data_IF_128308837955
#
_entry.id   IF_128308837955
#
_cell.length_a   1.000
_cell.length_b   1.000
_cell.length_c   1.000
_cell.angle_alpha   90.00
_cell.angle_beta   90.00
_cell.angle_gamma   90.00
#
_symmetry.space_group_name_H-M   'P 1'
#
loop_
_entity.id
_entity.type
_entity.pdbx_description
1 polymer ?
#
# COMPACT_ATOMS: atom_id res chain seq x y z
N UNK A 1 6.50 5.83 -18.79
CA UNK A 1 5.09 5.63 -19.11
C UNK A 1 4.53 4.86 -20.80
N UNK A 2 5.63 5.50 -21.33
CA UNK A 2 5.22 4.66 -23.18
C UNK A 2 5.81 3.02 -23.04
N UNK A 3 6.80 3.02 -21.80
CA UNK A 3 7.16 1.32 -22.10
C UNK A 3 5.73 0.82 -20.80
N UNK A 4 5.58 1.50 -20.05
CA UNK A 4 4.21 0.70 -18.83
C UNK A 4 3.72 0.10 -19.88
N UNK A 5 2.93 0.59 -20.92
CA UNK A 5 1.55 0.74 -21.73
C UNK A 5 2.18 -0.83 -22.96
N UNK A 6 3.62 -0.33 -23.27
CA UNK A 6 3.72 -1.54 -23.77
C UNK A 6 4.47 -2.75 -23.61
N UNK A 7 4.23 -2.92 -22.31
CA UNK A 7 5.01 -3.93 -21.13
C UNK A 7 3.61 -4.59 -20.98
N UNK A 8 2.71 -3.52 -20.78
CA UNK A 8 1.30 -4.12 -20.67
C UNK A 8 0.39 -5.12 -21.77
N UNK A 9 0.56 -4.58 -22.93
CA UNK A 9 -0.07 -4.86 -24.19
C UNK A 9 1.04 -6.22 -24.56
N UNK A 10 2.37 -7.00 -24.46
CA UNK A 10 2.65 -7.64 -24.32
C UNK A 10 1.90 -8.83 -23.66
N UNK A 11 1.89 -8.42 -22.02
CA UNK A 11 1.18 -9.54 -21.07
C UNK A 11 0.05 -9.58 -21.35
N UNK A 12 -0.97 -8.94 -21.72
CA UNK A 12 -2.23 -9.34 -22.41
C UNK A 12 -2.02 -9.97 -23.58
N UNK A 13 -0.88 -9.97 -24.61
CA UNK A 13 -0.90 -10.91 -25.76
C UNK A 13 -0.63 -12.60 -25.11
N UNK A 14 0.84 -12.05 -24.14
CA UNK A 14 0.82 -13.25 -23.27
C UNK A 14 -0.11 -14.61 -23.20
N UNK A 15 -1.20 -13.19 -22.70
CA UNK A 15 -2.25 -14.48 -21.91
C UNK A 15 -3.65 -14.23 -22.33
N UNK A 16 -3.70 -14.40 -24.00
CA UNK A 16 -4.73 -14.41 -25.16
C UNK A 16 -5.49 -13.23 -24.40
N UNK A 17 -5.60 -12.00 -24.06
CA UNK A 17 -6.23 -11.37 -23.69
C UNK A 17 -6.15 -10.06 -25.08
N UNK A 18 -7.96 -9.97 -25.20
CA UNK A 18 -7.70 -8.95 -26.31
C UNK A 18 -7.63 -7.43 -26.10
N UNK A 19 -7.76 -7.26 -25.03
CA UNK A 19 -7.91 -5.78 -24.25
C UNK A 19 -7.93 -5.46 -22.76
N UNK A 20 -7.31 -4.70 -21.95
CA UNK A 20 -7.88 -4.22 -20.86
C UNK A 20 -8.31 -2.96 -20.58
N UNK A 21 -9.45 -3.02 -19.61
CA UNK A 21 -9.97 -1.76 -19.32
C UNK A 21 -10.06 -1.24 -17.91
N UNK A 22 -9.51 0.02 -17.92
CA UNK A 22 -8.82 0.51 -16.47
C UNK A 22 -9.70 1.49 -16.10
N UNK A 23 -10.38 1.50 -14.85
CA UNK A 23 -11.09 2.68 -14.31
C UNK A 23 -10.58 3.76 -13.35
N UNK A 24 -10.55 4.85 -12.81
CA UNK A 24 -9.99 5.67 -11.78
C UNK A 24 -9.20 4.74 -10.63
N UNK A 25 -8.11 4.84 -10.51
CA UNK A 25 -7.42 4.28 -8.87
C UNK A 25 -5.87 3.81 -9.50
N UNK A 26 -5.19 2.97 -8.62
CA UNK A 26 -3.69 3.31 -8.84
C UNK A 26 -3.24 2.64 -10.31
N UNK A 27 -3.74 1.74 -10.85
CA UNK A 27 -3.46 1.05 -12.18
C UNK A 27 -3.74 1.80 -13.22
N UNK A 28 -4.68 2.91 -13.48
CA UNK A 28 -4.67 4.34 -13.78
C UNK A 28 -3.62 5.05 -13.79
N UNK A 29 -3.43 5.73 -12.96
CA UNK A 29 -2.19 6.05 -12.21
C UNK A 29 -1.00 5.74 -12.91
N UNK A 30 -0.60 4.30 -12.43
CA UNK A 30 0.44 3.68 -13.15
C UNK A 30 0.68 3.41 -14.52
N UNK A 31 -0.51 3.55 -15.29
CA UNK A 31 -0.25 3.53 -16.58
C UNK A 31 0.05 4.74 -17.51
N UNK A 32 -0.56 5.90 -16.94
CA UNK A 32 -1.21 6.92 -17.17
C UNK A 32 -0.15 8.43 -17.01
N UNK A 33 0.08 8.23 -15.29
CA UNK A 33 0.03 9.02 -14.67
C UNK A 33 -0.96 9.80 -14.28
N UNK A 34 -2.28 9.92 -14.68
CA UNK A 34 -3.03 10.83 -14.36
C UNK A 34 -3.93 10.00 -13.17
N UNK A 35 -4.38 11.48 -12.26
CA UNK A 35 -5.15 10.85 -11.19
C UNK A 35 -6.04 11.27 -10.92
N UNK A 36 -7.12 10.36 -11.72
CA UNK A 36 -8.57 10.80 -11.86
C UNK A 36 -9.02 10.06 -10.30
N UNK A 37 -10.62 10.85 -9.96
CA UNK A 37 -11.38 10.66 -9.23
C UNK A 37 -11.87 9.43 -9.68
N UNK A 38 -12.77 8.24 -8.98
CA UNK A 38 -13.80 7.39 -8.91
C UNK A 38 -15.05 8.07 -8.90
N UNK A 39 -15.55 8.80 -9.51
CA UNK A 39 -16.75 9.16 -9.74
C UNK A 39 -17.71 8.31 -10.79
N UNK A 40 -19.10 8.48 -10.15
CA UNK A 40 -20.14 8.22 -11.19
C UNK A 40 -19.98 7.85 -13.06
N UNK A 41 -19.59 9.10 -13.42
CA UNK A 41 -19.17 9.29 -14.51
C UNK A 41 -18.01 8.23 -14.72
N UNK A 42 -18.46 7.35 -16.16
CA UNK A 42 -17.31 6.82 -16.67
C UNK A 42 -15.95 7.42 -16.98
N UNK A 43 -14.63 7.38 -16.65
CA UNK A 43 -13.64 7.35 -17.18
C UNK A 43 -12.72 5.90 -17.51
N UNK A 44 -12.27 6.02 -18.29
CA UNK A 44 -12.01 4.50 -18.79
C UNK A 44 -10.63 4.31 -19.82
N UNK A 45 -9.66 3.48 -19.53
CA UNK A 45 -8.27 3.49 -19.97
C UNK A 45 -8.53 2.42 -21.26
N UNK A 46 -8.83 1.86 -22.37
CA UNK A 46 -8.75 1.13 -22.85
C UNK A 46 -7.45 0.71 -23.14
N UNK A 47 -6.58 -0.64 -23.26
CA UNK A 47 -5.65 -0.81 -23.28
C UNK A 47 -5.63 -2.03 -24.57
N UNK A 48 -5.84 -2.03 -25.69
CA UNK A 48 -6.12 -3.11 -26.69
C UNK A 48 -4.37 -3.92 -26.53
N UNK A 49 -4.50 -5.17 -26.80
CA UNK A 49 -3.56 -5.77 -26.87
C UNK A 49 -2.30 -5.71 -28.17
N UNK A 50 -3.28 -5.08 -29.35
CA UNK A 50 -2.30 -4.42 -30.39
C UNK A 50 -3.20 -3.18 -30.47
N UNK A 51 -2.19 -2.04 -31.22
CA UNK A 51 -3.11 -1.16 -32.00
C UNK A 51 -2.83 0.29 -30.18
N UNK A 52 -3.42 1.30 -30.78
CA UNK A 52 -3.14 2.49 -29.39
C UNK A 52 -4.02 2.67 -28.40
N UNK A 53 -3.72 2.56 -27.63
CA UNK A 53 -4.52 2.83 -25.92
C UNK A 53 -5.37 4.06 -26.39
N UNK A 54 -6.62 3.93 -25.81
CA UNK A 54 -7.23 5.41 -25.53
C UNK A 54 -7.91 5.65 -24.55
N UNK A 55 -7.68 6.42 -23.86
CA UNK A 55 -8.27 7.37 -22.59
C UNK A 55 -9.60 7.92 -22.79
N UNK A 56 -10.61 6.89 -22.66
CA UNK A 56 -12.14 7.95 -22.30
C UNK A 56 -12.27 8.49 -21.05
N UNK A 57 -13.00 9.91 -21.16
CA UNK A 57 -13.52 10.68 -20.01
C UNK A 57 -14.96 11.40 -20.54
N UNK A 58 -15.42 11.76 -19.28
CA UNK A 58 -16.24 13.11 -19.55
C UNK A 58 -15.58 14.12 -20.12
N UNK A 59 -16.53 14.91 -20.96
CA UNK A 59 -16.37 16.05 -21.97
C UNK A 59 -15.96 17.03 -21.11
N UNK A 60 -16.07 17.33 -19.75
CA UNK A 60 -15.73 18.28 -18.23
C UNK A 60 -14.34 17.79 -17.75
N UNK A 61 -14.19 16.86 -18.19
CA UNK A 61 -12.83 16.38 -17.76
C UNK A 61 -11.80 16.45 -18.18
N UNK A 62 -11.85 16.63 -19.87
CA UNK A 62 -11.21 16.52 -20.95
C UNK A 62 -9.56 17.36 -20.50
N UNK A 63 -9.99 18.47 -20.42
CA UNK A 63 -9.04 19.33 -19.98
C UNK A 63 -8.13 19.51 -19.07
N UNK A 64 -8.62 18.61 -17.83
CA UNK A 64 -7.62 18.22 -16.75
C UNK A 64 -6.65 16.86 -17.28
N UNK A 65 -7.45 15.82 -17.50
CA UNK A 65 -6.58 14.59 -18.37
C UNK A 65 -5.51 15.78 -19.53
N UNK A 66 -5.75 16.34 -20.46
CA UNK A 66 -4.94 16.84 -21.15
C UNK A 66 -3.48 17.91 -20.31
N UNK A 67 -3.95 17.99 -19.01
CA UNK A 67 -3.41 18.68 -18.05
C UNK A 67 -2.45 18.05 -17.97
N UNK A 68 -2.66 17.20 -16.94
CA UNK A 68 -1.68 15.75 -16.80
C UNK A 68 -0.91 15.40 -17.47
N UNK A 69 -0.58 15.76 -18.58
CA UNK A 69 0.21 15.33 -19.68
C UNK A 69 -0.05 13.68 -20.02
N UNK A 70 -1.50 13.08 -20.09
CA UNK A 70 -1.38 12.06 -20.63
C UNK A 70 -1.52 11.44 -21.72
N UNK A 71 -0.49 10.57 -22.23
CA UNK A 71 0.56 10.66 -23.60
C UNK A 71 -0.36 9.16 -24.46
N UNK A 72 -1.55 9.14 -24.29
CA UNK A 72 -2.71 8.44 -25.26
C UNK A 72 -3.22 9.29 -25.57
N UNK A 73 -4.14 8.70 -27.08
CA UNK A 73 -5.59 9.93 -27.23
C UNK A 73 -6.37 9.87 -26.07
N UNK A 74 -7.26 10.93 -26.41
CA UNK A 74 -8.50 11.17 -24.78
C UNK A 74 -9.42 11.21 -26.14
N UNK A 75 -10.59 11.15 -25.62
CA UNK A 75 -11.95 10.96 -26.40
C UNK A 75 -12.88 11.28 -25.36
N UNK A 76 -13.29 12.40 -25.62
CA UNK A 76 -14.79 13.16 -24.52
C UNK A 76 -15.91 12.36 -24.89
N UNK A 77 -16.83 12.19 -23.83
CA UNK A 77 -17.67 12.01 -24.14
C UNK A 77 -19.31 12.97 -23.57
N UNK A 78 -19.95 13.16 -24.03
CA UNK A 78 -20.93 14.45 -23.59
C UNK A 78 -22.21 13.20 -22.78
N UNK A 79 -22.46 14.19 -21.99
CA UNK A 79 -23.68 13.47 -20.67
C UNK A 79 -24.94 12.82 -21.31
N UNK A 80 -25.09 13.38 -22.70
CA UNK A 80 -26.14 12.93 -23.68
C UNK A 80 -25.63 11.16 -24.23
N UNK A 81 -24.80 10.57 -24.05
CA UNK A 81 -23.80 9.71 -24.87
C UNK A 81 -23.39 8.75 -24.09
N UNK A 82 -23.80 7.12 -24.97
CA UNK A 82 -23.63 6.49 -24.20
C UNK A 82 -21.90 5.97 -23.86
N UNK A 83 -20.80 6.26 -23.29
CA UNK A 83 -19.82 5.99 -22.98
C UNK A 83 -19.47 4.48 -22.85
N UNK A 84 -20.13 3.48 -22.39
CA UNK A 84 -20.09 2.64 -22.77
C UNK A 84 -19.72 1.63 -24.20
N UNK A 85 -20.52 2.01 -25.26
CA UNK A 85 -20.90 1.84 -26.70
C UNK A 85 -19.51 2.44 -27.27
N UNK A 86 -18.65 3.77 -26.58
CA UNK A 86 -17.40 4.33 -26.73
C UNK A 86 -16.31 3.42 -26.30
N UNK A 87 -16.33 2.68 -25.22
CA UNK A 87 -15.47 1.46 -25.21
C UNK A 87 -15.87 0.66 -25.61
N UNK A 88 -17.04 -0.12 -26.38
CA UNK A 88 -16.92 -1.16 -26.97
C UNK A 88 -16.64 -0.75 -28.58
N UNK A 89 -16.75 0.45 -28.88
CA UNK A 89 -16.27 0.02 -30.30
C UNK A 89 -14.62 0.36 -30.57
N UNK A 90 -14.29 0.40 -29.39
CA UNK A 90 -12.29 0.60 -29.53
C UNK A 90 -12.56 -0.72 -29.40
N UNK A 91 -13.00 -1.46 -28.20
CA UNK A 91 -12.51 -2.99 -27.91
C UNK A 91 -13.14 -3.58 -29.29
N UNK A 92 -14.13 -3.21 -30.57
CA UNK A 92 -14.39 -3.72 -31.05
C UNK A 92 -14.53 -5.79 -31.08
N UNK A 93 -14.13 -6.48 -32.10
CA UNK A 93 -14.43 -7.84 -32.19
C UNK A 93 -13.77 -8.60 -30.96
N UNK A 94 -13.14 -8.45 -29.87
CA UNK A 94 -12.63 -8.59 -28.81
C UNK A 94 -13.31 -9.56 -28.21
N UNK A 95 -12.88 -11.41 -28.20
CA UNK A 95 -13.27 -12.72 -27.53
C UNK A 95 -13.02 -12.37 -26.46
N UNK A 96 -11.96 -11.75 -25.88
CA UNK A 96 -11.49 -12.05 -24.05
C UNK A 96 -11.05 -10.36 -24.05
N UNK A 97 -11.41 -10.27 -22.71
CA UNK A 97 -11.05 -8.78 -22.20
C UNK A 97 -10.67 -8.63 -21.07
N UNK A 98 -9.82 -8.43 -19.90
CA UNK A 98 -9.49 -7.77 -18.88
C UNK A 98 -10.60 -6.60 -18.31
N UNK A 99 -10.67 -6.72 -17.03
CA UNK A 99 -11.44 -5.29 -16.17
C UNK A 99 -10.28 -5.42 -15.06
N UNK A 100 -10.42 -4.68 -15.07
CA UNK A 100 -9.24 -3.65 -13.31
C UNK A 100 -10.58 -4.40 -12.16
N UNK A 101 -9.55 -5.11 -11.20
CA UNK A 101 -10.20 -5.38 -10.02
C UNK A 101 -11.33 -4.43 -9.07
N UNK A 102 -10.99 -3.02 -9.49
CA UNK A 102 -11.73 -1.67 -8.67
C UNK A 102 -12.77 -1.28 -9.64
N UNK A 103 -12.68 -2.06 -10.63
CA UNK A 103 -14.17 -1.44 -11.44
C UNK A 103 -15.65 -1.38 -10.76
N UNK A 104 -16.28 -0.55 -10.43
CA UNK A 104 -17.69 -1.03 -9.70
C UNK A 104 -18.65 -1.86 -10.54
N UNK A 105 -19.02 -2.75 -9.96
CA UNK A 105 -20.20 -4.08 -10.40
C UNK A 105 -20.97 -3.27 -11.58
N UNK A 106 -21.49 -2.05 -11.16
CA UNK A 106 -22.76 -1.27 -12.30
C UNK A 106 -22.15 -1.33 -13.44
N UNK A 107 -20.65 -0.87 -13.56
CA UNK A 107 -19.96 -0.52 -14.94
C UNK A 107 -19.69 -1.94 -15.78
N UNK A 108 -19.73 -2.67 -14.80
CA UNK A 108 -19.03 -4.38 -15.48
C UNK A 108 -20.33 -4.84 -15.92
N UNK A 109 -21.77 -4.83 -15.33
CA UNK A 109 -22.85 -5.12 -15.54
C UNK A 109 -23.34 -4.33 -17.50
N UNK A 110 -22.80 -2.84 -17.14
CA UNK A 110 -23.09 -2.26 -18.46
C UNK A 110 -22.04 -2.26 -19.64
N UNK A 111 -20.92 -2.69 -19.43
CA UNK A 111 -20.01 -3.15 -20.42
C UNK A 111 -20.74 -4.44 -20.69
N UNK A 112 -21.19 -5.46 -20.00
CA UNK A 112 -21.96 -6.78 -20.33
C UNK A 112 -22.92 -6.03 -21.73
N UNK A 113 -23.84 -5.57 -21.79
CA UNK A 113 -25.14 -5.09 -22.33
C UNK A 113 -24.35 -4.80 -23.58
N UNK A 114 -22.99 -4.08 -23.89
CA UNK A 114 -22.59 -3.74 -25.18
C UNK A 114 -21.76 -4.65 -25.80
N UNK A 115 -20.84 -5.02 -24.87
CA UNK A 115 -19.48 -5.90 -25.07
C UNK A 115 -19.96 -7.62 -24.89
N UNK A 116 -20.26 -8.05 -25.68
CA UNK A 116 -19.89 -9.88 -25.80
C UNK A 116 -19.15 -10.54 -25.42
N UNK A 117 -17.60 -10.02 -25.34
CA UNK A 117 -16.36 -10.72 -25.01
C UNK A 117 -16.59 -11.53 -23.87
N UNK A 118 -15.43 -12.64 -23.44
CA UNK A 118 -15.44 -12.64 -21.85
C UNK A 118 -14.67 -11.77 -21.39
N UNK A 119 -15.14 -11.74 -20.17
CA UNK A 119 -14.52 -10.53 -19.09
C UNK A 119 -13.89 -11.52 -18.06
N UNK A 120 -12.14 -11.20 -17.63
CA UNK A 120 -11.81 -12.10 -16.55
C UNK A 120 -11.31 -10.44 -16.19
N UNK A 121 -10.99 -11.06 -14.78
CA UNK A 121 -10.07 -9.81 -13.79
C UNK A 121 -8.92 -9.47 -14.28
N UNK A 122 -8.43 -7.83 -14.33
CA UNK A 122 -6.94 -7.27 -15.28
C UNK A 122 -6.34 -7.60 -14.02
N UNK A 123 -6.52 -7.39 -12.67
CA UNK A 123 -5.62 -7.29 -11.73
C UNK A 123 -4.53 -7.88 -10.87
N UNK A 124 -4.51 -9.37 -11.29
CA UNK A 124 -3.09 -10.22 -11.52
C UNK A 124 -1.90 -9.54 -12.74
N UNK A 125 -2.16 -9.05 -13.94
CA UNK A 125 -1.32 -9.07 -14.81
C UNK A 125 -0.98 -7.18 -14.50
N UNK A 126 -1.87 -6.68 -14.28
CA UNK A 126 -1.07 -5.39 -13.94
C UNK A 126 -0.46 -5.10 -12.40
N UNK A 127 -0.76 -6.13 -11.65
CA UNK A 127 -0.17 -6.38 -10.33
C UNK A 127 1.30 -6.95 -10.46
N UNK A 128 1.32 -8.10 -11.71
CA UNK A 128 2.98 -8.72 -11.54
C UNK A 128 3.89 -7.47 -12.40
N UNK A 129 3.31 -6.05 -12.87
CA UNK A 129 4.07 -5.18 -13.67
C UNK A 129 4.65 -4.41 -12.30
N UNK A 130 3.40 -3.85 -11.28
CA UNK A 130 3.40 -3.33 -10.59
C UNK A 130 4.54 -3.29 -9.43
N UNK A 131 4.37 -4.37 -9.04
CA UNK A 131 5.46 -5.87 -8.21
C UNK A 131 6.58 -5.09 -7.77
N UNK A 132 7.47 -5.06 -9.09
CA UNK A 132 8.49 -4.92 -9.46
C UNK A 132 8.74 -3.69 -9.48
N UNK A 133 8.99 -2.94 -9.04
CA UNK A 133 9.76 -0.95 -8.77
C UNK A 133 10.74 -0.98 -9.94
N UNK A 134 10.29 -0.37 -10.46
CA UNK A 134 11.30 0.81 -11.28
C UNK A 134 12.70 1.61 -10.79
N UNK A 135 14.00 1.92 -10.71
CA UNK A 135 14.57 2.85 -10.04
C UNK A 135 14.17 4.03 -9.86
N UNK A 136 13.31 4.84 -10.59
CA UNK A 136 12.34 6.14 -10.04
C UNK A 136 11.23 5.96 -9.47
N UNK A 137 10.81 4.76 -8.75
CA UNK A 137 9.68 4.36 -8.32
C UNK A 137 10.31 3.85 -6.94
N UNK A 138 11.39 3.02 -6.62
CA UNK A 138 12.11 2.65 -5.55
C UNK A 138 12.75 4.14 -4.92
N UNK A 139 13.09 5.36 -5.28
CA UNK A 139 13.90 6.34 -5.38
C UNK A 139 12.55 7.39 -4.36
N UNK A 140 11.07 6.98 -5.58
CA UNK A 140 10.01 7.82 -4.81
C UNK A 140 9.72 7.26 -3.62
N UNK A 141 9.46 5.97 -3.44
CA UNK A 141 9.37 5.10 -1.86
C UNK A 141 10.54 5.86 -1.12
N UNK A 142 11.39 5.36 -1.09
CA UNK A 142 12.72 6.28 -0.09
C UNK A 142 12.45 7.39 0.02
N UNK A 143 11.89 8.65 -1.07
CA UNK A 143 11.33 10.01 0.05
C UNK A 143 10.14 9.80 0.62
N UNK A 144 9.40 9.04 0.31
CA UNK A 144 8.14 8.82 0.98
C UNK A 144 8.61 8.36 2.25
N UNK A 145 9.56 7.30 2.54
CA UNK A 145 9.57 6.68 3.70
C UNK A 145 10.91 7.49 4.72
N UNK A 146 11.74 8.20 3.71
CA UNK A 146 12.15 9.53 4.53
C UNK A 146 11.37 10.47 4.99
N UNK A 147 10.43 11.04 4.35
CA UNK A 147 9.05 12.01 4.75
C UNK A 147 8.70 11.45 6.49
N UNK A 148 8.26 10.15 6.54
CA UNK A 148 7.66 9.64 7.63
C UNK A 148 8.82 9.09 8.56
N UNK A 149 9.99 9.36 8.14
CA UNK A 149 10.94 8.99 9.23
C UNK A 149 11.12 10.42 9.85
N UNK A 150 10.64 10.87 9.48
CA UNK A 150 10.90 12.61 9.96
C UNK A 150 10.37 13.15 10.86
N UNK A 151 8.78 12.03 10.52
CA UNK A 151 7.60 12.57 11.76
C UNK A 151 8.03 11.78 13.01
N UNK A 152 8.44 10.52 12.73
CA UNK A 152 8.69 9.67 13.81
C UNK A 152 10.17 10.05 14.70
N UNK A 153 10.76 10.97 14.02
CA UNK A 153 11.53 11.76 14.58
C UNK A 153 11.52 12.90 15.96
N UNK A 154 10.25 13.25 15.25
CA UNK A 154 9.76 14.70 16.02
C UNK A 154 8.53 14.12 17.52
N UNK A 155 8.52 12.82 17.29
CA UNK A 155 7.08 11.90 17.78
C UNK A 155 7.13 12.68 20.02
N UNK A 156 8.42 12.95 20.11
CA UNK A 156 8.72 13.25 21.58
C UNK A 156 7.69 14.72 21.57
N UNK A 157 7.65 15.46 20.67
CA UNK A 157 6.77 16.29 20.29
C UNK A 157 5.47 16.51 21.28
N UNK A 158 4.74 15.83 20.71
CA UNK A 158 3.57 15.51 20.63
C UNK A 158 3.11 14.05 21.84
N UNK A 159 3.79 12.98 21.59
CA UNK A 159 3.35 11.93 22.57
C UNK A 159 3.86 12.08 24.11
N UNK A 160 3.09 12.28 25.16
CA UNK A 160 3.33 12.61 25.99
C UNK A 160 2.08 12.14 27.13
N UNK A 161 2.25 11.58 28.21
CA UNK A 161 0.72 11.03 29.27
C UNK A 161 0.39 12.69 29.26
N UNK A 162 -0.79 12.07 29.35
CA UNK A 162 -2.45 13.54 29.72
C UNK A 162 -2.65 13.74 28.51
N UNK A 163 -1.94 13.37 27.53
CA UNK A 163 -2.71 13.88 26.51
C UNK A 163 -3.93 12.49 25.76
N UNK A 164 -4.37 12.71 25.00
CA UNK A 164 -5.66 11.51 24.40
C UNK A 164 -5.14 11.19 23.16
N UNK A 165 -4.88 9.96 22.63
CA UNK A 165 -4.48 9.43 21.18
C UNK A 165 -4.76 10.64 20.18
N UNK A 166 -6.60 10.92 20.46
CA UNK A 166 -7.10 11.71 19.23
C UNK A 166 -6.15 13.10 19.26
N UNK A 167 -5.95 13.79 20.19
CA UNK A 167 -5.18 15.16 20.00
C UNK A 167 -3.24 14.70 19.60
N UNK A 168 -2.72 13.61 19.87
CA UNK A 168 -1.73 13.27 19.40
C UNK A 168 -1.79 12.75 18.08
N UNK A 169 -2.61 12.08 17.33
CA UNK A 169 -3.02 11.79 16.89
C UNK A 169 -3.37 13.43 15.19
N UNK A 170 -4.27 14.15 15.93
CA UNK A 170 -4.08 15.48 15.01
C UNK A 170 -2.46 16.14 15.05
N UNK A 171 -1.69 16.11 15.77
CA UNK A 171 -0.53 16.30 15.80
C UNK A 171 0.27 15.65 14.84
N UNK A 172 0.16 14.63 14.56
CA UNK A 172 0.51 13.82 14.00
C UNK A 172 0.46 13.48 12.33
N UNK A 173 -1.06 14.04 12.18
CA UNK A 173 -1.92 13.97 10.80
C UNK A 173 -1.40 15.74 10.09
N UNK A 174 -0.59 16.49 11.10
CA UNK A 174 -0.26 17.66 10.59
C UNK A 174 1.10 17.50 9.59
N UNK A 175 2.06 16.79 10.64
CA UNK A 175 2.95 16.45 10.51
C UNK A 175 3.32 15.96 9.38
N UNK A 176 2.47 14.95 8.70
CA UNK A 176 2.56 13.91 7.47
C UNK A 176 2.85 15.18 6.31
N UNK A 177 2.45 15.92 6.64
CA UNK A 177 2.06 16.94 5.54
C UNK A 177 2.97 17.78 5.38
N UNK A 178 3.16 18.72 6.80
CA UNK A 178 4.77 19.65 6.70
C UNK A 178 5.91 19.01 6.03
N UNK A 179 6.04 17.54 6.34
CA UNK A 179 7.12 16.74 6.45
C UNK A 179 6.93 15.92 4.57
N UNK A 180 5.33 16.38 3.62
CA UNK A 180 5.95 16.59 2.93
C UNK A 180 5.05 15.34 1.63
N UNK A 181 4.27 14.88 2.56
CA UNK A 181 3.20 14.44 2.08
C UNK A 181 2.13 14.96 1.07
N UNK A 182 1.39 14.86 0.44
CA UNK A 182 0.36 15.38 0.03
C UNK A 182 -1.03 15.19 0.50
N UNK A 183 -1.02 13.92 0.99
CA UNK A 183 -2.48 13.37 1.85
C UNK A 183 -2.26 12.30 2.69
N UNK A 184 -2.77 12.48 4.18
CA UNK A 184 -2.51 11.63 5.10
C UNK A 184 -3.54 10.52 4.63
N UNK A 185 -2.86 9.11 5.03
CA UNK A 185 -3.91 7.98 4.66
C UNK A 185 -4.30 7.19 5.79
N UNK A 186 -3.50 7.12 6.73
CA UNK A 186 -4.24 6.80 8.22
C UNK A 186 -2.43 7.30 9.23
N UNK A 187 -3.69 7.35 10.65
CA UNK A 187 -2.76 7.83 11.34
C UNK A 187 -3.11 6.79 12.75
N UNK A 188 -2.52 5.84 12.92
CA UNK A 188 -3.39 5.14 14.51
C UNK A 188 -1.96 5.62 15.64
N UNK A 189 -2.59 6.06 16.56
CA UNK A 189 -2.23 5.83 18.10
C UNK A 189 -2.62 5.63 18.89
N UNK A 190 -2.28 3.73 19.42
CA UNK A 190 -3.11 3.33 19.92
C UNK A 190 -1.99 2.79 21.33
N UNK A 191 -2.39 3.11 22.47
CA UNK A 191 -1.88 3.40 23.85
C UNK A 191 -2.43 1.90 24.77
N UNK A 192 -1.29 1.73 25.55
CA UNK A 192 -2.09 0.67 26.46
C UNK A 192 -2.48 -0.45 25.99
N UNK A 193 -4.42 -0.43 26.33
CA UNK A 193 -4.84 -1.54 25.98
C UNK A 193 -5.51 -1.57 24.71
N UNK A 194 -5.38 -0.44 23.99
CA UNK A 194 -6.22 -0.01 22.84
C UNK A 194 -4.59 -0.57 21.29
N UNK A 195 -3.50 -0.25 22.56
CA UNK A 195 -2.25 -1.40 21.51
C UNK A 195 -2.68 -2.66 21.05
N UNK A 196 -3.17 -3.31 21.68
CA UNK A 196 -3.43 -4.98 21.39
C UNK A 196 -5.06 -5.18 19.90
N UNK A 197 -5.34 -3.98 19.50
CA UNK A 197 -5.80 -3.51 18.23
C UNK A 197 -5.21 -3.40 17.36
N UNK A 198 -5.06 -3.92 16.06
CA UNK A 198 -4.15 -3.54 15.04
C UNK A 198 -4.21 -2.64 14.40
N UNK A 199 -5.64 -2.85 14.19
CA UNK A 199 -6.04 -1.56 13.23
C UNK A 199 -7.03 -0.31 14.39
N UNK A 200 -6.42 -0.08 15.21
CA UNK A 200 -7.22 1.18 16.29
C UNK A 200 -7.51 2.01 15.99
N UNK A 201 -8.36 2.74 15.80
CA UNK A 201 -9.04 4.25 15.11
C UNK A 201 -8.71 4.71 16.62
N UNK A 202 -8.21 6.38 16.78
CA UNK A 202 -7.54 7.39 17.61
C UNK A 202 -9.17 7.73 18.57
N UNK A 203 -8.93 7.57 19.65
CA UNK A 203 -9.87 7.27 20.55
C UNK A 203 -9.32 8.86 21.86
N UNK A 204 -10.82 9.14 22.15
CA UNK A 204 -10.36 9.83 23.40
C UNK A 204 -9.86 9.21 24.66
N UNK A 205 -9.25 8.69 24.70
CA UNK A 205 -8.44 7.85 25.91
C UNK A 205 -7.56 8.32 26.34
N UNK A 206 -7.06 8.91 27.32
CA UNK A 206 -5.71 9.85 27.96
C UNK A 206 -4.97 8.75 28.21
N UNK A 207 -3.59 9.01 27.27
CA UNK A 207 -2.11 8.33 27.67
C UNK A 207 -1.59 8.43 28.89
N UNK A 208 -1.67 7.35 29.86
CA UNK A 208 -1.12 7.26 31.09
C UNK A 208 0.71 6.97 31.03
N UNK A 209 1.14 7.14 32.20
CA UNK A 209 2.60 6.78 32.25
C UNK A 209 2.75 5.27 32.37
N UNK A 210 3.71 5.31 31.82
CA UNK A 210 4.54 3.48 31.74
C UNK A 210 3.40 3.24 30.52
N UNK A 211 2.41 3.79 29.78
CA UNK A 211 1.69 3.01 28.53
C UNK A 211 2.87 2.60 27.17
N UNK A 212 2.68 1.19 26.59
CA UNK A 212 3.31 1.32 25.24
C UNK A 212 2.39 2.23 24.65
N UNK A 213 2.49 2.25 23.56
CA UNK A 213 1.94 3.01 22.28
C UNK A 213 2.45 2.75 20.89
N UNK A 214 1.18 2.21 20.01
CA UNK A 214 1.58 1.93 18.88
C UNK A 214 0.99 3.13 18.17
N UNK A 215 2.49 3.36 17.57
CA UNK A 215 2.14 4.55 16.72
C UNK A 215 2.73 3.95 14.96
N UNK A 216 1.49 4.17 14.21
CA UNK A 216 1.80 3.49 12.61
C UNK A 216 0.78 4.81 11.53
N UNK A 217 1.47 4.61 10.52
CA UNK A 217 1.94 6.34 9.94
C UNK A 217 2.15 5.82 8.85
N UNK A 218 1.30 6.41 7.68
CA UNK A 218 1.39 6.76 6.26
C UNK A 218 0.82 8.37 5.61
N UNK A 219 0.76 7.98 4.22
CA UNK A 219 0.89 8.97 3.95
C UNK A 219 1.29 9.37 1.92
N UNK A 220 0.42 9.46 1.25
CA UNK A 220 0.64 9.38 0.00
C UNK A 220 1.48 11.00 -0.66
N UNK A 221 2.72 10.73 -1.36
CA UNK A 221 3.25 12.05 -1.43
C UNK A 221 2.69 12.42 -2.95
N UNK A 222 2.83 13.90 -3.16
CA UNK A 222 2.61 14.47 -4.63
C UNK A 222 3.27 13.25 -6.06
N UNK A 223 4.47 12.69 -5.43
CA UNK A 223 4.61 11.95 -7.02
C UNK A 223 3.84 10.65 -6.53
N UNK A 224 3.04 10.23 -5.96
CA UNK A 224 1.44 9.08 -5.82
C UNK A 224 2.42 7.92 -5.17
N UNK A 225 3.60 7.86 -4.68
CA UNK A 225 4.16 6.32 -3.33
C UNK A 225 3.49 6.92 -2.21
N UNK A 226 2.67 5.77 -1.44
CA UNK A 226 3.20 5.72 -0.19
C UNK A 226 3.71 5.27 0.71
N UNK A 227 4.06 6.13 1.67
CA UNK A 227 4.49 5.64 3.27
C UNK A 227 3.95 4.83 3.61
N UNK A 228 4.72 3.80 4.23
CA UNK A 228 3.67 2.92 6.08
C UNK A 228 4.73 2.97 6.82
N UNK A 229 4.67 3.10 8.15
CA UNK A 229 5.50 3.11 9.39
C UNK A 229 5.10 2.55 10.41
N UNK A 230 5.33 1.88 11.04
CA UNK A 230 5.26 1.51 12.59
C UNK A 230 6.69 1.37 13.63
N UNK A 231 6.23 2.02 14.73
CA UNK A 231 7.16 2.23 16.14
C UNK A 231 6.01 1.98 17.41
N UNK A 232 6.78 1.35 18.39
CA UNK A 232 5.86 1.13 19.38
C UNK A 232 7.28 2.07 20.31
N UNK A 233 6.09 2.56 21.51
CA UNK A 233 6.80 3.81 22.00
C UNK A 233 6.52 3.60 23.22
N UNK A 234 7.13 3.74 24.77
CA UNK A 234 6.61 4.17 26.06
C UNK A 234 6.66 5.63 26.73
N UNK A 235 5.83 5.61 27.18
CA UNK A 235 4.93 7.09 27.38
C UNK A 235 5.51 7.35 29.25
N UNK A 236 6.21 8.33 29.57
CA UNK A 236 6.41 8.77 31.04
C UNK A 236 6.67 8.20 32.08
N UNK A 237 6.90 6.60 31.79
CA UNK A 237 7.12 5.91 33.26
C UNK A 237 7.63 4.67 32.69
N UNK A 238 7.63 3.88 33.44
CA UNK A 238 8.24 2.21 33.45
C UNK A 238 7.43 1.11 32.83
N UNK A 239 7.33 0.85 31.56
CA UNK A 239 6.23 -0.17 30.77
C UNK A 239 6.49 -1.45 31.85
N UNK A 240 5.00 -2.26 31.84
CA UNK A 240 4.92 -3.41 32.40
C UNK A 240 6.39 -4.35 31.55
N UNK A 241 7.01 -5.17 32.71
CA UNK A 241 8.03 -5.94 32.14
C UNK A 241 7.95 -6.68 31.40
N UNK A 242 6.76 -7.47 31.28
CA UNK A 242 5.74 -8.21 30.57
C UNK A 242 5.88 -7.97 28.99
N UNK A 243 5.68 -6.71 28.75
CA UNK A 243 5.83 -5.63 27.51
C UNK A 243 7.31 -5.62 26.82
N UNK A 244 8.17 -5.10 28.03
CA UNK A 244 9.66 -5.12 27.87
C UNK A 244 9.96 -6.85 26.53
N UNK A 245 9.84 -7.59 27.70
CA UNK A 245 10.36 -9.30 27.00
C UNK A 245 9.43 -9.44 25.79
N UNK A 246 8.29 -8.95 25.63
CA UNK A 246 7.53 -8.42 24.08
C UNK A 246 8.16 -8.55 23.33
N UNK A 247 8.41 -6.95 23.27
CA UNK A 247 8.85 -6.11 22.63
C UNK A 247 10.43 -6.81 22.12
N UNK A 248 11.42 -7.26 22.64
CA UNK A 248 12.62 -8.03 22.83
C UNK A 248 11.92 -8.95 21.39
N UNK A 249 11.01 -9.41 21.78
CA UNK A 249 10.69 -10.91 20.60
C UNK A 249 10.25 -10.43 19.75
N UNK A 250 9.55 -9.52 19.58
CA UNK A 250 8.82 -8.87 18.23
C UNK A 250 10.47 -8.05 17.42
N UNK A 251 11.55 -7.53 18.51
CA UNK A 251 12.73 -6.93 17.68
C UNK A 251 13.18 -8.18 17.08
N UNK A 252 13.48 -9.34 17.43
CA UNK A 252 14.12 -10.36 17.13
C UNK A 252 13.39 -11.05 16.01
N UNK A 253 12.17 -11.22 15.97
CA UNK A 253 11.27 -11.73 15.07
C UNK A 253 11.44 -10.68 13.83
N UNK A 254 11.24 -8.91 13.51
CA UNK A 254 11.34 -8.34 12.61
C UNK A 254 12.73 -8.33 11.95
N UNK A 255 13.47 -8.38 13.02
CA UNK A 255 15.53 -8.65 12.30
C UNK A 255 15.59 -10.13 12.01
N UNK A 256 15.15 -11.00 11.90
CA UNK A 256 15.50 -12.30 11.09
C UNK A 256 14.80 -12.18 9.84
N UNK A 257 13.48 -12.09 9.99
CA UNK A 257 12.74 -11.17 8.72
C UNK A 257 13.43 -10.63 7.70
N UNK A 258 14.05 -9.29 7.87
CA UNK A 258 14.35 -8.91 7.23
C UNK A 258 15.61 -9.36 7.02
N UNK A 259 16.24 -10.17 7.78
CA UNK A 259 18.33 -10.91 7.61
C UNK A 259 17.81 -12.13 6.02
N UNK A 260 16.42 -12.48 6.67
CA UNK A 260 16.00 -13.78 5.53
C UNK A 260 15.67 -13.37 4.07
N UNK A 261 14.67 -11.73 3.98
CA UNK A 261 14.10 -11.37 2.62
C UNK A 261 15.15 -10.96 1.80
N UNK A 262 15.19 -11.77 1.14
CA UNK A 262 16.20 -11.87 -0.25
C UNK A 262 15.38 -12.33 -1.94
N UNK A 263 15.68 -11.95 -3.01
CA UNK A 263 15.42 -12.56 -4.19
C UNK A 263 15.86 -13.82 -3.93
N UNK A 264 15.11 -14.48 -4.52
CA UNK A 264 14.70 -16.69 -4.42
C UNK A 264 14.08 -17.24 -2.98
N UNK A 265 13.80 -16.29 -2.32
CA UNK A 265 12.91 -17.11 -1.15
C UNK A 265 11.88 -16.81 -1.37
N UNK A 266 10.78 -17.84 -1.03
CA UNK A 266 9.81 -17.58 -0.82
C UNK A 266 8.71 -16.49 0.08
N UNK A 267 7.69 -15.71 -0.03
CA UNK A 267 7.20 -14.94 0.95
C UNK A 267 6.54 -15.19 1.76
N UNK A 268 6.25 -16.72 1.86
CA UNK A 268 5.95 -17.02 3.35
C UNK A 268 6.68 -17.85 3.71
N UNK A 269 8.24 -17.52 3.13
CA UNK A 269 9.52 -18.16 4.26
C UNK A 269 9.56 -16.92 5.23
N UNK A 270 9.67 -15.81 4.54
CA UNK A 270 9.61 -14.49 5.33
C UNK A 270 8.70 -14.10 6.44
N UNK A 271 7.57 -14.82 6.07
CA UNK A 271 6.44 -14.29 7.50
C UNK A 271 6.77 -15.62 8.36
N UNK A 272 7.11 -16.86 7.94
CA UNK A 272 7.20 -18.24 8.50
C UNK A 272 8.71 -17.96 9.69
N UNK A 273 9.37 -17.17 9.13
CA UNK A 273 10.76 -17.10 9.89
C UNK A 273 10.72 -15.98 11.16
N UNK A 274 9.91 -15.46 11.54
CA UNK A 274 9.36 -14.32 12.76
C UNK A 274 7.84 -14.86 13.56
N UNK A 275 7.30 -15.14 12.78
CA UNK A 275 6.51 -16.33 12.95
C UNK A 275 6.35 -17.54 14.24
N UNK A 276 7.23 -18.15 13.56
CA UNK A 276 8.36 -19.24 14.24
C UNK A 276 8.97 -18.47 15.98
N UNK A 277 9.72 -17.64 15.60
CA UNK A 277 10.28 -16.76 16.58
C UNK A 277 9.45 -16.66 17.84
N UNK A 278 8.37 -15.87 17.04
CA UNK A 278 7.11 -15.58 18.56
C UNK A 278 6.92 -16.50 18.58
N UNK A 279 6.56 -17.55 18.15
CA UNK A 279 5.56 -18.81 18.60
C UNK A 279 6.27 -19.32 19.85
N UNK A 280 7.74 -19.83 19.50
CA UNK A 280 8.57 -20.46 20.43
C UNK A 280 8.57 -19.71 21.62
N UNK A 281 8.57 -18.17 21.74
CA UNK A 281 8.09 -17.43 22.88
C UNK A 281 7.30 -17.42 23.45
N UNK A 282 5.93 -17.95 23.37
CA UNK A 282 4.66 -18.36 23.56
C UNK A 282 3.98 -17.29 23.34
N UNK A 283 4.13 -16.72 22.39
CA UNK A 283 3.26 -15.43 21.63
C UNK A 283 2.62 -16.34 20.50
N UNK A 284 2.52 -17.17 19.89
CA UNK A 284 2.29 -17.33 18.73
C UNK A 284 0.39 -17.12 18.24
N UNK A 285 -0.47 -17.43 18.82
CA UNK A 285 -1.71 -16.81 18.91
C UNK A 285 -1.69 -15.48 19.20
N UNK A 286 -0.84 -14.66 19.35
CA UNK A 286 -0.79 -12.85 19.39
C UNK A 286 -0.80 -12.03 18.29
N UNK A 287 0.16 -13.25 17.01
CA UNK A 287 0.17 -12.90 15.78
C UNK A 287 -0.85 -12.85 14.91
N UNK A 288 -1.67 -12.06 14.67
CA UNK A 288 -3.00 -12.56 14.21
C UNK A 288 -3.05 -11.67 12.92
N UNK A 289 -1.94 -11.33 12.27
CA UNK A 289 -2.09 -10.97 10.69
C UNK A 289 -0.77 -11.54 9.95
N UNK A 290 -0.88 -10.97 8.83
CA UNK A 290 0.47 -11.24 8.04
C UNK A 290 1.89 -10.29 8.14
N UNK A 291 2.75 -10.64 7.51
CA UNK A 291 3.77 -10.28 8.14
C UNK A 291 4.31 -8.91 7.11
N UNK A 292 3.61 -9.04 6.48
CA UNK A 292 3.44 -7.50 5.63
C UNK A 292 2.94 -7.92 4.30
N UNK A 293 3.01 -6.25 3.76
CA UNK A 293 2.42 -6.21 1.70
C UNK A 293 2.99 -5.47 1.02
N UNK A 294 2.69 -5.87 -0.36
CA UNK A 294 3.82 -4.79 -1.38
C UNK A 294 2.99 -3.43 -0.56
N UNK A 295 3.83 -1.99 -1.28
CA UNK A 295 3.65 -1.09 -1.21
C UNK A 295 4.32 -0.20 -2.78
N UNK A 296 3.26 0.79 -2.99
CA UNK A 296 3.80 1.67 -3.97
C UNK A 296 2.98 3.01 -4.39
N UNK A 297 1.84 2.92 -5.76
CA UNK A 297 0.81 3.73 -5.58
C UNK A 297 -0.38 3.19 -4.56
N UNK A 298 -0.37 1.62 -4.25
CA UNK A 298 -1.13 1.55 -2.85
C UNK A 298 -0.43 1.19 -2.16
N UNK A 299 -0.84 1.41 -0.59
CA UNK A 299 -0.43 1.43 0.46
C UNK A 299 -0.31 -0.73 0.79
N UNK A 300 -1.36 -0.66 0.28
CA UNK A 300 -1.58 -2.88 0.39
C UNK A 300 -1.71 -3.25 -1.00
N UNK A 301 -0.51 -3.49 -1.84
CA UNK A 301 -0.74 -4.15 -3.49
C UNK A 301 0.27 -5.69 -2.78
N UNK A 302 0.54 -6.33 -4.00
CA UNK A 302 0.88 -7.54 -4.12
C UNK A 302 2.58 -7.28 -4.06
N UNK A 303 3.65 -7.69 -3.81
CA UNK A 303 3.31 -8.96 -2.94
C UNK A 303 3.13 -8.95 -1.13
N UNK A 304 1.99 -9.92 -0.99
CA UNK A 304 1.34 -10.38 0.29
C UNK A 304 2.54 -11.01 1.02
N UNK A 305 3.33 -10.76 2.36
CA UNK A 305 3.94 -11.56 3.11
C UNK A 305 3.19 -12.46 3.89
N UNK A 306 2.99 -13.63 3.35
CA UNK A 306 1.71 -14.65 4.58
C UNK A 306 2.21 -16.01 4.11
N UNK A 307 2.06 -16.76 4.97
CA UNK A 307 1.83 -18.16 5.22
C UNK A 307 1.15 -18.85 3.87
N UNK A 308 1.40 -19.31 3.08
CA UNK A 308 0.81 -19.87 1.81
C UNK A 308 0.89 -19.54 0.63
N UNK A 309 1.59 -18.08 0.57
CA UNK A 309 2.01 -17.54 -0.57
C UNK A 309 3.97 -17.78 -1.35
N UNK A 310 3.97 -19.27 -2.07
CA UNK A 310 4.96 -19.61 -2.34
C UNK A 310 4.93 -18.76 -3.87
N UNK A 311 5.35 -17.03 -3.88
CA UNK A 311 5.81 -16.13 -4.69
C UNK A 311 7.15 -15.89 -4.72
N UNK A 312 7.93 -16.17 -5.25
CA UNK A 312 9.19 -16.06 -4.95
C UNK A 312 9.87 -14.71 -5.12
N UNK A 313 10.58 -14.22 -4.07
CA UNK A 313 10.74 -12.83 -4.30
C UNK A 313 11.60 -12.49 -5.40
N UNK A 314 12.17 -11.19 -5.83
CA UNK A 314 12.66 -10.83 -7.09
C UNK A 314 13.07 -9.51 -6.37
N UNK A 315 14.20 -9.35 -7.30
CA UNK A 315 14.58 -7.65 -7.27
C UNK A 315 13.68 -6.59 -7.95
N UNK A 316 13.57 -5.48 -7.49
CA UNK A 316 12.24 -4.47 -7.38
C UNK A 316 11.42 -4.80 -6.46
N UNK A 317 10.95 -5.73 -6.47
CA UNK A 317 9.68 -6.20 -4.94
C UNK A 317 10.09 -5.18 -4.07
N UNK A 318 9.00 -4.15 -3.44
CA UNK A 318 8.67 -3.83 -2.65
C UNK A 318 7.68 -3.79 -1.21
N UNK A 319 8.12 -4.14 -0.11
CA UNK A 319 7.19 -4.86 0.94
C UNK A 319 7.29 -4.33 2.11
N UNK A 320 6.26 -4.01 3.16
CA UNK A 320 6.14 -4.16 4.58
C UNK A 320 7.50 -5.50 5.06
N UNK A 321 7.73 -5.11 6.17
CA UNK A 321 7.85 -6.43 7.11
C UNK A 321 7.57 -5.74 8.35
N UNK A 322 6.00 -5.91 8.97
CA UNK A 322 5.73 -5.55 10.17
C UNK A 322 4.85 -6.65 11.11
N UNK A 323 5.92 -7.44 11.43
CA UNK A 323 5.35 -8.46 12.73
C UNK A 323 4.73 -8.15 13.75
N UNK A 324 3.71 -8.17 14.52
CA UNK A 324 3.36 -7.71 15.42
C UNK A 324 2.55 -8.72 16.47
N UNK A 325 2.91 -8.25 18.16
CA UNK A 325 2.16 -9.06 19.24
C UNK A 325 1.51 -8.54 19.78
N UNK A 326 -0.02 -8.91 20.12
CA UNK A 326 -1.29 -8.22 20.73
C UNK A 326 -1.71 -9.19 21.63
N UNK A 327 -2.13 -8.16 22.92
CA UNK A 327 -2.19 -9.15 23.94
C UNK A 327 -3.62 -8.86 24.94
N UNK A 328 -4.77 -8.98 23.86
CA UNK A 328 -6.63 -8.39 24.78
C UNK A 328 -6.36 -8.12 25.83
N UNK A 329 -7.01 -6.70 25.52
CA UNK A 329 -6.89 -5.77 27.38
C UNK A 329 -5.87 -5.50 27.78
N UNK A 330 -4.08 -5.74 27.59
CA UNK A 330 -3.58 -5.36 28.18
C UNK A 330 -2.40 -4.48 27.02
N UNK A 331 -1.64 -4.47 26.11
CA UNK A 331 -1.00 -4.36 25.07
C UNK A 331 -0.46 -4.93 24.01
N UNK A 332 0.03 -3.92 22.79
CA UNK A 332 0.53 -4.60 21.51
C UNK A 332 1.52 -4.00 21.42
N UNK A 333 2.22 -4.31 20.31
CA UNK A 333 3.03 -3.86 19.38
C UNK A 333 3.41 -4.20 18.14
N UNK A 334 4.15 -3.43 17.46
CA UNK A 334 4.35 -3.51 15.95
C UNK A 334 5.78 -3.10 15.65
N UNK A 335 6.49 -3.46 15.01
CA UNK A 335 7.39 -2.76 14.46
C UNK A 335 7.38 -2.76 12.54
N UNK A 336 7.66 -1.74 12.21
CA UNK A 336 7.41 -1.84 10.38
C UNK A 336 8.46 -1.06 9.97
N UNK A 337 9.31 -1.76 8.59
CA UNK A 337 9.54 -1.46 7.79
C UNK A 337 9.62 -1.39 6.06
N UNK A 338 9.22 -0.49 5.69
CA UNK A 338 9.53 -0.87 4.32
C UNK A 338 10.86 -1.48 3.52
N UNK A 339 10.71 -1.95 2.71
CA UNK A 339 12.22 -2.67 2.01
C UNK A 339 11.73 -2.88 0.55
N UNK A 340 12.76 -3.32 -0.16
CA UNK A 340 12.75 -3.17 -1.52
C UNK A 340 13.66 -4.48 -1.55
N UNK A 341 13.45 -5.68 -1.88
CA UNK A 341 14.68 -6.42 -2.96
C UNK A 341 15.67 -5.88 -3.58
N UNK A 342 16.93 -5.94 -3.61
CA UNK A 342 18.06 -5.81 -4.27
C UNK A 342 18.17 -7.05 -5.25
N UNK A 343 19.28 -7.08 -6.07
CA UNK A 343 19.72 -8.22 -6.36
C UNK A 343 20.60 -9.23 -5.59
N UNK A 344 20.89 -8.15 -4.64
CA UNK A 344 22.06 -8.92 -3.49
C UNK A 344 20.98 -8.99 -2.07
N UNK A 345 20.18 -9.01 -1.71
CA UNK A 345 19.52 -8.97 -0.71
C UNK A 345 18.61 -7.93 -0.25
N UNK A 346 18.34 -7.02 0.76
CA UNK A 346 17.15 -6.16 0.99
C UNK A 346 17.93 -4.48 1.64
N UNK A 347 17.18 -3.49 0.98
CA UNK A 347 17.04 -2.00 1.37
C UNK A 347 15.71 -1.57 1.88
N UNK A 348 16.53 -1.58 2.94
CA UNK A 348 15.41 -1.06 4.11
C UNK A 348 15.07 0.27 3.92
N UNK A 349 13.87 1.13 3.18
CA UNK A 349 13.71 2.15 3.40
C UNK A 349 14.15 3.26 4.65
N UNK A 350 12.82 2.63 5.47
CA UNK A 350 13.08 3.30 6.47
C UNK A 350 13.77 3.36 7.78
N UNK A 351 14.73 4.58 8.20
CA UNK A 351 15.92 4.25 9.12
C UNK A 351 15.40 4.80 10.20
N UNK A 352 14.49 4.92 11.17
CA UNK A 352 14.01 5.04 12.52
C UNK A 352 14.50 4.16 13.19
N UNK A 353 15.18 4.15 14.10
CA UNK A 353 15.47 3.24 15.13
C UNK A 353 14.16 1.97 15.62
N UNK A 354 14.46 0.70 15.56
CA UNK A 354 14.16 -0.16 16.23
C UNK A 354 13.64 -0.46 17.43
N UNK A 355 14.33 0.10 18.34
CA UNK A 355 14.86 -0.21 19.96
C UNK A 355 13.84 0.70 20.37
N UNK A 356 12.99 -0.25 21.56
CA UNK A 356 12.22 0.79 22.32
C UNK A 356 12.32 1.84 23.00
N UNK A 357 12.00 2.92 22.61
CA UNK A 357 12.01 4.60 22.77
C UNK A 357 10.94 4.67 23.43
N UNK A 358 11.63 5.15 24.69
CA UNK A 358 11.62 5.95 26.26
C UNK A 358 10.97 7.39 25.53
N UNK A 359 10.11 8.07 26.03
CA UNK A 359 9.78 9.15 25.72
C UNK A 359 9.47 9.77 27.37
N UNK A 360 9.77 11.33 27.06
CA UNK A 360 9.41 11.73 28.65
C UNK A 360 7.81 11.80 28.67
#
# INVERSE_FOLDING_TARGET
MTDRLARTQSALADHDIDALLVTPGADLRYLTGYHALPLERLTCLVVPSSGEPTLIVPALEHAAAEAAGVAVPIVGWQETENPFALVASIVGDARRIAVDDHMWASRVFALREVISAEQVLGGPLVAALRMRKEPAEVEALREAGAAIDRVHRRMGEWLRAGRTEREVGADIARAIIDEGHETVDFVIVASGPNGASPHHEVSDRIIEPGDPVVVDIGGTTAAGYCSDSTRTYVVGGEPDPEFVRLYNVLQTAQQAQREHARPGVTAESVDRVGREIIADAGYGDAFVHRTGHGIGQETHEEPYIVEGNTLTLDAGMAFSIEPGIYLPGRFGARIEDIAVCTEDGLDVLNRTPRELVRLP
#
